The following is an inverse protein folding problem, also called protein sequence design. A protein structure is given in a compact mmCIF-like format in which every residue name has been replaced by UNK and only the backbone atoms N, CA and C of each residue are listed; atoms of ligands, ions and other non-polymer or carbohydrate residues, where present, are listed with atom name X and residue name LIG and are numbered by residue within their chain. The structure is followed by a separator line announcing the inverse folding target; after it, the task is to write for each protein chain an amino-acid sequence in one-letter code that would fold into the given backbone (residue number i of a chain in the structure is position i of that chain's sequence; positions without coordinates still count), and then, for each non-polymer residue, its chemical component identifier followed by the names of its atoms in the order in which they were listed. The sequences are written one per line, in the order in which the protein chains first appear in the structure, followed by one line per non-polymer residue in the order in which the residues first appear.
data_IF_281681762654
#
_entry.id   IF_281681762654
#
_cell.length_a   1.000
_cell.length_b   1.000
_cell.length_c   1.000
_cell.angle_alpha   90.00
_cell.angle_beta   90.00
_cell.angle_gamma   90.00
#
_symmetry.space_group_name_H-M   'P 1'
#
loop_
_entity.id
_entity.type
_entity.pdbx_description
1 polymer ?
#
# COMPACT_ATOMS: atom_id res chain seq x y z
N UNK A 1 4.73 3.17 -20.97
CA UNK A 1 3.89 4.03 -19.15
C UNK A 1 4.73 3.00 -18.03
N UNK A 2 4.77 2.05 -18.02
CA UNK A 2 4.64 1.39 -16.99
C UNK A 2 6.13 1.18 -16.31
N UNK A 3 7.56 1.17 -17.38
CA UNK A 3 8.86 0.86 -17.40
C UNK A 3 9.39 2.51 -16.80
N UNK A 4 8.28 3.29 -17.40
CA UNK A 4 8.96 4.89 -16.41
C UNK A 4 8.08 5.05 -15.58
N UNK A 5 7.42 4.62 -14.89
CA UNK A 5 6.67 4.25 -13.80
C UNK A 5 7.78 3.92 -12.62
N UNK A 6 8.22 2.24 -12.87
CA UNK A 6 9.30 1.86 -12.39
C UNK A 6 10.56 2.90 -12.05
N UNK A 7 11.07 3.28 -13.75
CA UNK A 7 12.44 4.27 -13.28
C UNK A 7 12.13 5.22 -12.29
N UNK A 8 10.85 6.11 -12.24
CA UNK A 8 10.78 6.73 -10.95
C UNK A 8 10.90 6.32 -9.46
N UNK A 9 10.72 5.00 -9.45
CA UNK A 9 10.81 4.41 -8.01
C UNK A 9 11.81 3.73 -7.84
N UNK A 10 13.13 3.85 -8.55
CA UNK A 10 14.32 3.24 -8.43
C UNK A 10 15.33 3.46 -9.26
N UNK A 11 15.38 3.89 -10.17
CA UNK A 11 16.19 4.41 -11.09
C UNK A 11 16.46 3.27 -12.58
N UNK A 12 17.00 3.14 -13.52
CA UNK A 12 17.11 3.02 -14.46
C UNK A 12 17.03 1.09 -14.44
N UNK A 13 17.73 0.64 -13.75
CA UNK A 13 17.28 -0.77 -13.11
C UNK A 13 16.40 -1.63 -12.32
N UNK A 14 15.52 -0.56 -12.38
CA UNK A 14 14.20 -0.55 -10.89
C UNK A 14 13.32 -1.70 -11.72
N UNK A 15 13.47 -2.05 -12.95
CA UNK A 15 12.54 -3.11 -13.66
C UNK A 15 12.93 -4.71 -14.08
N UNK A 16 14.72 -4.81 -12.76
CA UNK A 16 15.47 -5.62 -13.30
C UNK A 16 14.67 -6.86 -12.72
N UNK A 17 14.25 -6.88 -11.73
CA UNK A 17 13.87 -8.12 -10.81
C UNK A 17 12.49 -8.35 -11.58
N UNK A 18 11.59 -7.79 -12.12
CA UNK A 18 10.40 -8.22 -12.82
C UNK A 18 10.70 -8.69 -14.11
N UNK A 19 11.74 -8.17 -14.82
CA UNK A 19 12.06 -8.55 -16.22
C UNK A 19 13.09 -10.41 -15.76
N UNK A 20 13.49 -10.51 -14.92
CA UNK A 20 14.09 -11.58 -14.71
C UNK A 20 13.06 -12.53 -14.85
N UNK A 21 11.88 -12.80 -14.76
CA UNK A 21 10.90 -13.90 -14.80
C UNK A 21 10.24 -14.15 -16.57
N UNK A 22 11.06 -13.44 -17.71
CA UNK A 22 10.23 -12.85 -18.47
C UNK A 22 10.50 -14.39 -19.32
N UNK A 23 11.39 -14.98 -19.02
CA UNK A 23 11.70 -16.66 -19.58
C UNK A 23 10.77 -17.99 -18.92
N UNK A 24 10.11 -17.44 -17.63
CA UNK A 24 9.46 -19.02 -17.35
C UNK A 24 8.10 -18.03 -17.80
N UNK A 25 7.47 -16.66 -16.70
CA UNK A 25 6.31 -16.35 -17.04
C UNK A 25 6.04 -14.72 -17.77
N UNK A 26 5.95 -14.65 -18.97
CA UNK A 26 6.11 -13.40 -19.63
C UNK A 26 4.88 -12.96 -19.34
N UNK A 27 3.38 -13.59 -19.42
CA UNK A 27 2.55 -12.42 -19.38
C UNK A 27 2.44 -12.03 -17.56
N UNK A 28 2.93 -12.58 -16.97
CA UNK A 28 3.17 -12.29 -15.09
C UNK A 28 4.09 -10.88 -15.71
N UNK A 29 5.20 -10.83 -16.01
CA UNK A 29 5.87 -9.64 -16.32
C UNK A 29 5.48 -8.83 -17.04
N UNK A 30 4.44 -9.16 -17.99
CA UNK A 30 3.52 -7.93 -19.03
C UNK A 30 2.36 -7.23 -17.90
N UNK A 31 1.65 -7.90 -16.77
CA UNK A 31 0.87 -7.63 -16.01
C UNK A 31 1.08 -7.03 -15.32
N UNK A 32 2.62 -7.16 -14.35
CA UNK A 32 3.22 -6.45 -13.75
C UNK A 32 3.35 -4.40 -14.36
N UNK A 33 4.37 -4.89 -15.49
CA UNK A 33 4.18 -3.69 -16.39
C UNK A 33 3.27 -2.81 -16.91
N UNK A 34 2.51 -3.28 -17.51
CA UNK A 34 0.97 -2.14 -18.42
C UNK A 34 0.25 -2.28 -16.93
N UNK A 35 -0.42 -3.23 -16.36
CA UNK A 35 -1.31 -3.09 -15.38
C UNK A 35 -0.98 -2.70 -14.00
N UNK A 36 -0.10 -3.60 -13.15
CA UNK A 36 0.72 -2.82 -12.07
C UNK A 36 1.10 -1.33 -11.94
N UNK A 37 2.17 -1.23 -12.74
CA UNK A 37 2.94 0.00 -12.51
C UNK A 37 2.50 0.81 -13.76
N UNK A 38 2.04 0.60 -15.11
CA UNK A 38 1.76 1.51 -15.92
C UNK A 38 0.16 1.82 -15.55
N UNK A 39 -0.51 1.31 -15.33
CA UNK A 39 -2.05 1.72 -14.99
C UNK A 39 -2.30 2.17 -13.61
N UNK A 40 -2.28 0.96 -12.56
CA UNK A 40 -2.81 1.32 -11.11
C UNK A 40 -1.75 2.34 -9.95
N UNK A 41 -0.19 2.05 -10.45
CA UNK A 41 0.90 2.43 -9.44
C UNK A 41 0.98 3.81 -9.99
N UNK A 42 0.79 4.22 -11.05
CA UNK A 42 0.80 5.48 -11.98
C UNK A 42 -0.14 7.06 -11.96
N UNK A 43 -1.49 6.19 -11.51
CA UNK A 43 -2.82 6.95 -11.52
C UNK A 43 -2.23 8.46 -10.77
N UNK A 44 -2.15 9.54 -11.06
CA UNK A 44 -2.41 10.46 -10.37
C UNK A 44 -3.15 10.94 -9.44
N UNK A 45 -3.04 11.86 -8.06
CA UNK A 45 -3.57 11.84 -7.20
C UNK A 45 -3.00 11.18 -5.71
N UNK A 46 -2.60 9.85 -6.11
CA UNK A 46 -1.65 9.54 -4.82
C UNK A 46 0.16 9.56 -5.12
N UNK A 47 0.26 10.42 -4.04
CA UNK A 47 2.18 10.77 -4.55
C UNK A 47 2.75 9.15 -4.29
N UNK A 48 3.75 8.85 -4.96
CA UNK A 48 4.79 7.55 -4.97
C UNK A 48 5.49 7.45 -3.22
N UNK A 49 5.38 8.57 -2.63
CA UNK A 49 6.12 7.96 -1.55
C UNK A 49 4.56 7.39 -0.41
N UNK A 50 3.84 8.01 -0.38
CA UNK A 50 2.36 7.38 0.31
C UNK A 50 2.57 5.98 -0.49
N UNK A 51 2.03 5.82 -2.05
CA UNK A 51 1.82 4.42 -2.19
C UNK A 51 2.95 3.56 -1.65
N UNK A 52 3.99 3.79 -1.51
CA UNK A 52 5.01 2.77 -1.26
C UNK A 52 5.32 2.27 0.23
N UNK A 53 4.78 3.44 1.02
CA UNK A 53 4.18 3.52 2.32
C UNK A 53 3.13 2.21 2.91
N UNK A 54 2.28 2.61 1.90
CA UNK A 54 0.87 2.03 1.93
C UNK A 54 1.35 0.31 1.75
N UNK A 55 2.16 0.23 0.50
CA UNK A 55 2.72 -0.99 -0.08
C UNK A 55 3.45 -2.04 0.76
N UNK A 56 4.38 -1.07 1.93
CA UNK A 56 5.15 -1.76 3.06
C UNK A 56 4.34 -2.07 3.57
N UNK A 57 3.55 -1.38 4.34
CA UNK A 57 2.42 -1.66 5.26
C UNK A 57 1.65 -3.05 5.10
N UNK A 58 1.03 -3.51 3.52
CA UNK A 58 0.15 -4.69 3.28
C UNK A 58 1.63 -5.85 3.14
N UNK A 59 2.74 -5.25 2.86
CA UNK A 59 3.68 -6.49 2.71
C UNK A 59 4.51 -7.06 3.79
N UNK A 60 4.60 -6.12 4.53
CA UNK A 60 4.78 -6.30 6.38
C UNK A 60 3.52 -6.97 6.60
N UNK A 61 2.42 -6.99 7.09
CA UNK A 61 1.12 -7.66 7.61
C UNK A 61 1.55 -9.52 6.66
N UNK A 62 1.48 -9.34 5.59
CA UNK A 62 1.73 -10.85 4.67
C UNK A 62 2.81 -11.76 4.67
N UNK A 63 4.12 -10.97 4.89
CA UNK A 63 5.46 -11.38 5.28
C UNK A 63 6.55 -11.56 4.10
N UNK A 64 5.81 -10.83 3.10
CA UNK A 64 6.40 -10.85 1.58
C UNK A 64 7.82 -10.40 1.62
N UNK A 65 8.88 -10.94 2.38
CA UNK A 65 10.12 -10.70 1.99
C UNK A 65 10.86 -9.90 1.11
N UNK A 66 11.12 -10.18 0.08
CA UNK A 66 11.34 -9.69 -0.95
C UNK A 66 11.00 -8.49 -1.52
N UNK A 67 10.03 -8.84 -1.83
CA UNK A 67 9.01 -7.59 -2.06
C UNK A 67 9.08 -6.17 -1.45
N UNK A 68 8.62 -7.01 -0.01
CA UNK A 68 9.32 -5.41 0.96
C UNK A 68 10.54 -5.06 0.68
N UNK A 69 11.18 -5.93 1.01
CA UNK A 69 12.83 -5.06 0.63
C UNK A 69 12.83 -4.04 -0.32
N UNK A 70 12.51 -4.73 -1.56
CA UNK A 70 12.53 -3.86 -2.64
C UNK A 70 11.83 -2.00 -2.72
N UNK A 71 10.40 -2.39 -1.97
CA UNK A 71 9.30 -1.12 -1.88
C UNK A 71 10.19 -0.68 -0.71
N UNK A 72 10.71 -1.05 0.22
CA UNK A 72 11.46 -0.13 1.32
C UNK A 72 12.70 0.91 0.46
N UNK A 73 13.57 0.46 -0.12
CA UNK A 73 14.28 1.13 -1.42
C UNK A 73 13.55 1.92 -1.86
N UNK A 74 12.34 1.25 -3.01
CA UNK A 74 11.75 2.42 -3.65
C UNK A 74 10.81 3.57 -3.05
N UNK A 75 10.15 3.50 -1.43
CA UNK A 75 9.67 4.13 -0.77
C UNK A 75 10.95 5.38 -0.32
N UNK A 76 12.09 4.88 0.22
CA UNK A 76 13.68 5.52 0.40
C UNK A 76 14.02 6.47 -0.89
N UNK A 77 13.54 5.94 -1.84
CA UNK A 77 14.13 6.53 -3.32
C UNK A 77 13.67 7.83 -3.45
N UNK A 78 12.26 7.46 -3.45
CA UNK A 78 11.21 8.66 -3.42
C UNK A 78 10.89 9.73 -2.48
N UNK A 79 11.79 9.35 -1.42
CA UNK A 79 11.94 10.81 -0.12
C UNK A 79 11.22 10.29 0.92
N UNK A 80 10.56 9.08 1.02
CA UNK A 80 10.23 8.44 2.51
C UNK A 80 11.99 8.73 3.29
N UNK A 81 11.46 9.08 4.38
CA UNK A 81 12.68 8.66 5.77
C UNK A 81 12.73 7.23 6.34
N UNK A 82 13.50 6.91 6.57
CA UNK A 82 13.66 5.59 7.85
C UNK A 82 12.78 5.42 8.45
N UNK A 83 12.48 6.41 8.96
CA UNK A 83 11.60 6.56 10.66
C UNK A 83 10.22 6.51 10.19
N UNK A 84 9.53 7.10 8.94
CA UNK A 84 8.66 6.71 8.23
C UNK A 84 8.21 4.92 8.06
N UNK A 85 9.41 4.64 7.66
CA UNK A 85 9.02 2.80 6.88
C UNK A 85 9.00 2.35 8.57
N UNK A 86 9.90 2.69 9.60
CA UNK A 86 9.92 2.02 11.01
C UNK A 86 8.92 1.78 11.15
N UNK A 87 7.86 3.58 11.60
CA UNK A 87 7.01 3.39 11.82
C UNK A 87 5.62 2.43 11.25
N UNK A 88 5.80 2.33 9.59
CA UNK A 88 4.60 1.56 9.38
C UNK A 88 4.84 -0.09 9.77
N UNK A 89 5.97 -0.60 9.80
CA UNK A 89 6.43 -1.82 10.56
C UNK A 89 6.34 -1.95 11.88
N UNK A 90 6.23 -1.40 12.65
CA UNK A 90 5.51 -1.00 14.01
C UNK A 90 4.17 -1.33 13.72
N UNK A 91 3.41 -0.32 12.84
CA UNK A 91 2.36 -0.82 13.21
C UNK A 91 1.41 -2.11 12.17
N UNK A 92 2.35 -2.32 11.50
CA UNK A 92 1.84 -4.09 11.00
C UNK A 92 2.32 -4.62 11.74
N UNK A 93 3.33 -4.69 12.62
CA UNK A 93 3.42 -5.89 13.50
C UNK A 93 2.46 -6.08 14.89
N UNK A 94 2.17 -4.44 15.05
CA UNK A 94 0.99 -4.60 16.51
C UNK A 94 -0.06 -4.98 15.72
N UNK A 95 -0.89 -5.37 14.36
CA UNK A 95 -2.30 -5.69 13.94
C UNK A 95 -2.12 -7.64 13.67
N UNK A 96 -0.75 -7.73 13.36
CA UNK A 96 -0.20 -9.34 13.16
C UNK A 96 -0.39 -9.90 14.79
N UNK A 97 0.43 -9.27 15.44
CA UNK A 97 0.49 -9.79 17.13
C UNK A 97 0.17 -8.84 17.84
N UNK A 98 -0.66 -9.00 18.06
CA UNK A 98 -1.59 -7.68 19.47
C UNK A 98 -0.76 -7.92 20.69
N UNK A 99 -0.48 -8.64 20.99
CA UNK A 99 -0.04 -9.09 22.11
C UNK A 99 1.91 -7.77 22.15
N UNK A 100 2.15 -7.58 21.50
CA UNK A 100 3.68 -6.52 20.99
C UNK A 100 3.35 -5.29 21.67
N UNK A 101 2.58 -4.75 22.22
CA UNK A 101 2.18 -3.53 22.53
C UNK A 101 1.52 -2.25 21.61
N UNK A 102 0.90 -1.55 21.84
CA UNK A 102 -0.14 -0.41 20.71
C UNK A 102 0.82 0.11 19.69
N UNK A 103 0.12 0.37 18.66
CA UNK A 103 0.26 1.44 17.99
C UNK A 103 0.27 2.35 18.05
N UNK A 104 1.31 3.19 18.78
CA UNK A 104 1.50 4.54 19.44
C UNK A 104 0.84 5.39 17.83
N UNK A 105 0.07 6.21 18.37
CA UNK A 105 -0.08 7.42 17.24
C UNK A 105 0.81 8.43 17.39
N UNK A 106 2.01 8.04 18.05
CA UNK A 106 3.05 9.10 17.89
C UNK A 106 4.34 8.76 16.81
N UNK A 107 4.93 9.39 16.27
CA UNK A 107 5.51 8.97 15.02
C UNK A 107 5.43 9.70 13.72
N UNK A 108 6.84 10.23 12.70
CA UNK A 108 7.23 10.31 11.50
C UNK A 108 6.32 11.40 10.68
N UNK A 109 4.98 9.80 10.16
CA UNK A 109 3.97 9.67 9.70
C UNK A 109 3.40 11.18 10.05
N UNK A 110 2.95 11.95 8.82
CA UNK A 110 1.10 12.35 8.90
C UNK A 110 0.23 11.92 9.22
N UNK A 111 -0.88 12.03 9.51
CA UNK A 111 -1.96 11.43 9.99
C UNK A 111 -2.54 10.99 8.83
N UNK A 112 -2.78 11.77 7.97
CA UNK A 112 -3.71 10.95 6.89
C UNK A 112 -2.48 9.63 5.99
N UNK A 113 -1.48 9.81 5.46
CA UNK A 113 -0.66 8.85 5.37
C UNK A 113 -0.67 7.44 6.26
N UNK A 114 -0.85 8.06 7.90
CA UNK A 114 -0.46 6.88 8.48
C UNK A 114 -2.20 5.97 8.39
N UNK A 115 -3.10 6.94 8.21
CA UNK A 115 -4.34 5.93 8.39
C UNK A 115 -5.01 5.11 6.85
N UNK A 116 -4.04 5.65 5.69
CA UNK A 116 -4.07 5.32 4.36
C UNK A 116 -3.22 4.00 4.75
N UNK A 117 -2.16 4.25 5.09
CA UNK A 117 -0.81 3.03 5.55
C UNK A 117 -1.60 1.44 6.17
N UNK A 118 -2.38 1.98 7.04
CA UNK A 118 -2.94 1.49 7.95
C UNK A 118 -4.50 0.59 7.23
N UNK A 119 -4.96 1.43 6.97
CA UNK A 119 -6.59 1.03 5.81
C UNK A 119 -5.62 -0.03 4.63
N UNK A 120 -4.66 0.25 4.08
CA UNK A 120 -4.10 -1.27 3.02
C UNK A 120 -3.40 -2.20 3.64
N UNK A 121 -2.86 -2.22 5.02
CA UNK A 121 -3.15 -3.57 5.85
C UNK A 121 -3.87 -4.21 6.11
N UNK A 122 -4.97 -3.52 6.90
CA UNK A 122 -6.33 -4.30 7.16
C UNK A 122 -6.81 -5.05 6.11
N UNK A 123 -6.64 -3.98 4.81
CA UNK A 123 -7.56 -4.55 3.55
C UNK A 123 -6.39 -5.95 3.26
N UNK A 124 -4.88 -6.12 3.51
CA UNK A 124 -4.71 -7.11 2.66
C UNK A 124 -4.65 -8.24 3.75
N UNK A 125 -4.66 -7.59 5.29
CA UNK A 125 -5.23 -8.79 5.65
C UNK A 125 -6.51 -9.84 6.12
N UNK A 126 -7.96 -8.71 5.67
CA UNK A 126 -9.04 -9.27 5.08
C UNK A 126 -9.82 -9.79 6.73
N UNK A 127 -9.62 -9.99 7.31
CA UNK A 127 -10.12 -10.40 8.87
C UNK A 127 -10.52 -9.73 9.56
N UNK A 128 -10.82 -8.42 9.67
CA UNK A 128 -10.46 -7.29 10.57
C UNK A 128 -11.90 -6.44 10.13
N UNK A 129 -13.06 -6.72 9.34
CA UNK A 129 -13.66 -5.32 8.51
C UNK A 129 -14.08 -4.06 9.86
N UNK A 130 -14.39 -4.32 10.91
CA UNK A 130 -14.48 -3.34 12.28
C UNK A 130 -13.70 -2.37 12.02
N UNK A 131 -12.18 -2.85 12.14
CA UNK A 131 -11.46 -2.04 12.41
C UNK A 131 -10.88 -1.18 10.96
N UNK A 132 -10.94 -1.88 9.82
CA UNK A 132 -11.08 -1.42 8.17
C UNK A 132 -11.82 -0.17 8.35
N UNK A 133 -13.22 -0.04 9.00
CA UNK A 133 -14.16 0.95 8.45
C UNK A 133 -13.78 1.69 9.63
N UNK A 134 -13.34 1.49 10.54
CA UNK A 134 -12.93 2.66 11.98
C UNK A 134 -11.80 3.34 11.00
N UNK A 135 -10.70 2.68 10.63
CA UNK A 135 -9.55 3.16 10.12
C UNK A 135 -9.92 4.13 8.69
N UNK A 136 -11.01 3.84 7.93
CA UNK A 136 -11.09 4.70 6.87
C UNK A 136 -11.95 6.12 7.51
N UNK A 137 -12.92 5.56 8.10
CA UNK A 137 -13.30 7.34 9.00
C UNK A 137 -12.36 8.22 9.37
N UNK A 138 -11.15 7.59 9.90
CA UNK A 138 -10.02 8.18 10.84
C UNK A 138 -9.29 8.85 9.96
N UNK A 139 -8.96 8.18 8.28
CA UNK A 139 -8.38 8.65 7.31
C UNK A 139 -8.70 9.86 6.83
N UNK A 140 -10.07 9.80 6.55
CA UNK A 140 -10.88 10.88 6.32
C UNK A 140 -11.10 12.06 7.16
N UNK A 141 -11.17 12.10 8.10
CA UNK A 141 -11.17 13.09 8.81
C UNK A 141 -9.60 13.56 9.61
N UNK A 142 -8.85 13.14 9.07
CA UNK A 142 -7.18 13.00 9.19
C UNK A 142 -6.90 14.04 7.59
N UNK A 143 -7.71 13.85 6.95
CA UNK A 143 -7.52 14.81 5.63
C UNK A 143 -7.62 13.99 4.16
N UNK A 144 -6.74 12.65 4.04
CA UNK A 144 -7.10 11.88 2.95
C UNK A 144 -8.56 12.03 2.21
N UNK A 145 -8.29 12.19 1.07
CA UNK A 145 -9.56 12.20 0.09
C UNK A 145 -10.34 10.61 -0.41
N UNK A 146 -11.65 10.60 -0.70
CA UNK A 146 -12.03 9.78 -1.06
C UNK A 146 -11.56 8.95 -1.89
N UNK A 147 -10.65 10.00 -3.38
CA UNK A 147 -10.17 9.31 -4.56
C UNK A 147 -8.82 8.92 -3.93
N UNK A 148 -8.15 9.46 -2.87
CA UNK A 148 -6.66 8.45 -2.40
C UNK A 148 -6.98 7.44 -1.61
N UNK A 149 -8.09 6.76 -1.19
CA UNK A 149 -8.78 5.95 -0.11
C UNK A 149 -8.76 4.96 -1.42
N UNK A 150 -9.69 5.31 -2.01
CA UNK A 150 -9.92 3.96 -3.61
C UNK A 150 -8.68 3.82 -4.35
N UNK A 151 -7.98 4.56 -4.51
CA UNK A 151 -6.70 4.06 -4.78
C UNK A 151 -5.59 3.08 -4.07
N UNK A 152 -5.63 3.03 -2.80
CA UNK A 152 -5.08 2.23 -2.14
C UNK A 152 -5.77 1.19 -2.34
N UNK A 153 -7.29 1.26 -2.17
CA UNK A 153 -7.81 -0.27 -2.11
C UNK A 153 -7.72 -1.11 -3.20
N UNK A 154 -7.50 -0.08 -4.72
CA UNK A 154 -7.64 -0.76 -5.97
C UNK A 154 -5.84 -1.00 -6.40
N UNK A 155 -5.25 -0.48 -5.36
CA UNK A 155 -3.17 -1.13 -5.28
C UNK A 155 -3.79 -2.18 -4.77
N UNK A 156 -4.29 -2.33 -3.72
CA UNK A 156 -4.18 -3.88 -2.91
C UNK A 156 -4.47 -5.39 -3.61
N UNK A 157 -5.29 -4.94 -5.23
CA UNK A 157 -5.33 -6.30 -5.55
C UNK A 157 -4.38 -6.67 -6.70
N UNK A 158 -2.84 -5.54 -6.24
CA UNK A 158 -1.83 -6.26 -6.67
C UNK A 158 -0.92 -6.90 -5.84
N UNK A 159 -1.31 -6.59 -4.71
CA UNK A 159 -0.59 -6.94 -3.21
C UNK A 159 -1.09 -7.89 -2.43
N UNK A 160 -2.18 -7.91 -2.31
CA UNK A 160 -3.20 -9.22 -1.70
C UNK A 160 -4.35 -9.33 -2.22
N UNK A 161 -4.22 -9.24 -3.57
CA UNK A 161 -4.94 -10.16 -4.72
C UNK A 161 -6.56 -9.71 -4.87
N UNK A 162 -7.29 -9.13 -5.83
CA UNK A 162 -8.64 -8.85 -5.77
C UNK A 162 -9.70 -9.34 -4.87
N UNK A 163 -9.60 -10.50 -4.44
CA UNK A 163 -10.90 -10.26 -3.00
C UNK A 163 -10.43 -9.53 -2.19
N UNK A 164 -9.14 -9.55 -1.56
CA UNK A 164 -9.22 -8.46 -0.48
C UNK A 164 -9.76 -7.00 -0.77
N UNK A 165 -8.76 -6.60 -2.04
CA UNK A 165 -9.41 -5.57 -2.29
C UNK A 165 -10.96 -4.97 -2.78
N UNK A 166 -11.63 -6.08 -3.35
CA UNK A 166 -13.38 -6.23 -3.35
C UNK A 166 -13.44 -5.78 -1.96
N UNK A 167 -13.52 -6.74 -0.99
CA UNK A 167 -14.02 -6.54 0.21
C UNK A 167 -13.55 -5.34 0.87
N UNK A 168 -12.29 -4.51 0.51
CA UNK A 168 -12.24 -3.11 1.25
C UNK A 168 -12.70 -2.45 0.60
N UNK A 169 -13.05 -2.21 -0.45
CA UNK A 169 -14.28 -1.35 -1.34
C UNK A 169 -15.59 -1.64 -0.98
N UNK A 170 -15.96 -2.61 -0.58
CA UNK A 170 -16.93 -2.60 -0.13
C UNK A 170 -17.15 -2.13 1.43
N UNK A 171 -16.19 -2.20 2.62
CA UNK A 171 -16.07 -1.69 3.50
C UNK A 171 -15.92 0.04 3.59
N UNK A 172 -15.47 0.01 2.36
CA UNK A 172 -14.89 2.01 2.12
C UNK A 172 -16.53 2.27 1.74
N UNK A 173 -17.24 1.50 0.50
CA UNK A 173 -18.63 1.92 -0.11
C UNK A 173 -19.65 2.04 1.28
N UNK A 174 -19.62 1.33 2.08
CA UNK A 174 -20.55 1.35 3.57
C UNK A 174 -20.31 2.68 4.29
N UNK A 175 -18.99 3.00 4.52
CA UNK A 175 -18.48 4.28 5.25
C UNK A 175 -18.21 5.77 4.47
N UNK A 176 -18.47 5.79 2.46
CA UNK A 176 -18.59 6.71 2.20
C UNK A 176 -20.06 7.25 2.00
N UNK A 177 -20.96 6.28 2.23
CA UNK A 177 -22.16 6.29 1.84
C UNK A 177 -23.06 6.82 3.33
N UNK A 178 -22.12 6.85 4.51
CA UNK A 178 -22.76 6.83 5.65
C UNK A 178 -22.61 8.48 6.12
N UNK A 179 -21.08 9.04 5.64
CA UNK A 179 -21.12 10.44 5.64
C UNK A 179 -21.58 11.43 4.74
N UNK A 180 -22.78 10.98 3.58
CA UNK A 180 -23.71 11.57 2.54
C UNK A 180 -25.35 12.23 3.50
#
# INVERSE_FOLDING_TARGET
MGLQALERLGGPDAAALILAAADIAPDLVRFAIDFAFGEVLSRPGLDLKTRELCTIAALSALGYEPQLKWHVEAALYVGAQQAEVDQVKRIARAYVRPSAGGADGQGPLDPATREMATVALLTALGHQPAALKNHLRTALAAGATRAQIVQVLEQMAIYAGFPAALNGVAAAREVLTESA
#
